data_IF_165842189928
#
_entry.id   IF_165842189928
#
_cell.length_a   1.000
_cell.length_b   1.000
_cell.length_c   1.000
_cell.angle_alpha   90.00
_cell.angle_beta   90.00
_cell.angle_gamma   90.00
#
_symmetry.space_group_name_H-M   'P 1'
#
loop_
_entity.id
_entity.type
_entity.pdbx_description
1 polymer ?
#
# COMPACT_ATOMS: atom_id res chain seq x y z
N UNK A 1 15.66 -28.51 -16.13
CA UNK A 1 16.13 -26.94 -15.63
C UNK A 1 15.34 -26.70 -14.18
N UNK A 2 15.95 -25.68 -13.33
CA UNK A 2 15.32 -25.72 -12.71
C UNK A 2 15.18 -23.99 -12.38
N UNK A 3 13.77 -23.97 -12.53
CA UNK A 3 13.04 -22.09 -12.41
C UNK A 3 13.63 -21.31 -11.13
N UNK A 4 14.66 -20.80 -11.29
CA UNK A 4 15.10 -19.84 -10.18
C UNK A 4 14.07 -19.05 -9.63
N UNK A 5 13.51 -19.62 -8.35
CA UNK A 5 12.20 -18.58 -7.66
C UNK A 5 13.05 -17.47 -7.57
N UNK A 6 12.62 -16.32 -7.99
CA UNK A 6 12.65 -14.68 -7.57
C UNK A 6 12.78 -14.88 -5.82
N UNK A 7 14.29 -14.28 -5.69
CA UNK A 7 13.87 -13.90 -4.00
C UNK A 7 13.19 -13.46 -3.35
N UNK A 8 12.27 -13.61 -2.02
CA UNK A 8 11.54 -12.98 -1.51
C UNK A 8 11.40 -11.48 -1.61
N UNK A 9 13.04 -11.62 -0.97
CA UNK A 9 13.58 -9.44 -0.97
C UNK A 9 13.26 -8.84 -2.21
N UNK A 10 13.33 -9.78 -3.11
CA UNK A 10 13.26 -8.65 -4.69
C UNK A 10 11.93 -8.51 -4.94
N UNK A 11 11.18 -9.57 -5.10
CA UNK A 11 9.73 -9.25 -4.64
C UNK A 11 8.80 -8.43 -4.04
N UNK A 12 9.10 -8.22 -2.75
CA UNK A 12 9.21 -7.14 -1.70
C UNK A 12 9.21 -5.44 -2.24
N UNK A 13 10.27 -5.73 -2.59
CA UNK A 13 11.12 -4.42 -3.38
C UNK A 13 10.44 -3.90 -4.58
N UNK A 14 10.01 -4.73 -5.64
CA UNK A 14 9.47 -4.37 -6.28
C UNK A 14 8.02 -4.34 -6.33
N UNK A 15 7.60 -4.74 -5.09
CA UNK A 15 5.83 -4.46 -4.80
C UNK A 15 5.97 -3.16 -3.65
N UNK A 16 6.95 -2.54 -2.97
CA UNK A 16 6.96 -1.32 -2.31
C UNK A 16 7.15 -0.08 -3.92
N UNK A 17 8.29 -0.67 -4.95
CA UNK A 17 8.26 0.11 -6.01
C UNK A 17 7.27 1.31 -6.28
N UNK A 18 6.25 -0.55 -6.57
CA UNK A 18 4.82 -0.41 -7.24
C UNK A 18 3.62 0.15 -6.24
N UNK A 19 3.74 0.18 -4.93
CA UNK A 19 3.10 0.96 -4.40
C UNK A 19 3.59 2.46 -4.37
N UNK A 20 4.56 2.70 -4.16
CA UNK A 20 5.59 4.15 -4.16
C UNK A 20 4.66 4.53 -5.48
N UNK A 21 4.89 3.76 -6.84
CA UNK A 21 4.25 4.80 -8.10
C UNK A 21 3.19 4.80 -8.31
N UNK A 22 2.31 3.99 -7.29
CA UNK A 22 0.83 3.88 -7.39
C UNK A 22 0.32 5.31 -6.60
N UNK A 23 0.98 5.39 -5.70
CA UNK A 23 0.29 6.57 -4.83
C UNK A 23 1.04 8.03 -4.93
N UNK A 24 2.04 7.85 -5.65
CA UNK A 24 2.96 9.34 -6.18
C UNK A 24 1.71 9.72 -7.55
N UNK A 25 1.30 8.75 -8.38
CA UNK A 25 0.36 9.31 -9.23
C UNK A 25 -1.29 9.22 -8.53
N UNK A 26 -1.50 8.91 -7.53
CA UNK A 26 -2.93 9.45 -6.87
C UNK A 26 -2.18 10.87 -6.24
N UNK A 27 -1.40 11.23 -6.18
CA UNK A 27 -1.32 12.35 -5.30
C UNK A 27 -1.30 13.63 -6.55
N UNK A 28 -0.87 13.21 -7.31
CA UNK A 28 -0.74 14.03 -8.59
C UNK A 28 -2.25 14.24 -9.25
N UNK A 29 -2.75 13.32 -9.04
CA UNK A 29 -4.41 13.48 -10.07
C UNK A 29 -5.26 14.15 -9.00
N UNK A 30 -6.12 14.82 -9.85
CA UNK A 30 -7.19 15.91 -9.24
C UNK A 30 -8.13 15.45 -8.49
N UNK A 31 -8.37 16.09 -7.47
CA UNK A 31 -9.06 15.57 -6.41
C UNK A 31 -10.48 14.88 -6.51
N UNK A 32 -10.52 13.70 -6.02
CA UNK A 32 -12.17 12.91 -6.09
C UNK A 32 -12.03 12.42 -5.01
N UNK A 33 -13.65 12.32 -4.79
CA UNK A 33 -14.36 11.71 -2.92
C UNK A 33 -13.35 10.57 -2.42
N UNK A 34 -12.67 9.65 -3.52
CA UNK A 34 -11.90 8.40 -3.07
C UNK A 34 -10.43 8.86 -3.29
N UNK A 35 -10.12 9.99 -3.52
CA UNK A 35 -8.48 10.11 -3.49
C UNK A 35 -7.86 9.66 -2.09
N UNK A 36 -8.51 10.33 -1.03
CA UNK A 36 -7.83 9.99 -0.13
C UNK A 36 -7.94 8.45 0.93
N UNK A 37 -9.45 7.84 0.31
CA UNK A 37 -9.32 6.27 0.94
C UNK A 37 -8.31 5.74 0.17
N UNK A 38 -8.05 5.96 -1.24
CA UNK A 38 -6.74 5.60 -2.02
C UNK A 38 -5.57 5.80 -1.15
N UNK A 39 -5.53 6.43 -1.13
CA UNK A 39 -3.83 7.17 -0.48
C UNK A 39 -3.93 6.21 0.47
N UNK A 40 -4.64 5.94 1.58
CA UNK A 40 -4.37 5.69 2.56
C UNK A 40 -3.79 3.77 2.73
N UNK A 41 -5.02 3.21 1.68
CA UNK A 41 -4.99 2.14 1.53
C UNK A 41 -3.27 1.96 0.77
N UNK A 42 -2.95 2.25 0.12
CA UNK A 42 -1.83 2.60 -0.56
C UNK A 42 -0.15 2.88 0.70
N UNK A 43 -0.74 3.69 1.49
CA UNK A 43 0.18 3.65 2.65
C UNK A 43 0.21 2.38 3.65
N UNK A 44 -1.26 1.84 3.89
CA UNK A 44 -1.12 0.57 4.63
C UNK A 44 -0.53 -0.38 3.98
N UNK A 45 -0.66 -0.34 2.75
CA UNK A 45 -0.02 -1.44 1.90
C UNK A 45 1.42 -1.49 2.19
N UNK A 46 2.21 -0.20 1.90
CA UNK A 46 3.37 -0.18 2.22
C UNK A 46 4.26 -0.35 3.55
N UNK A 47 2.91 0.04 4.69
CA UNK A 47 3.63 -0.35 5.92
C UNK A 47 3.45 -2.10 6.50
N UNK A 48 2.76 -2.62 5.41
CA UNK A 48 2.54 -4.20 5.55
C UNK A 48 4.17 -4.93 4.75
N UNK A 49 4.16 -4.27 3.61
CA UNK A 49 5.39 -4.57 2.69
C UNK A 49 6.88 -4.54 3.44
N UNK A 50 7.23 -3.06 4.23
CA UNK A 50 7.78 -3.14 4.97
C UNK A 50 8.65 -3.70 6.67
N UNK A 51 6.95 -4.18 6.75
CA UNK A 51 6.63 -5.12 8.04
C UNK A 51 7.46 -6.61 7.28
N UNK A 52 7.09 -7.03 6.60
CA UNK A 52 7.45 -7.92 5.46
C UNK A 52 8.85 -7.96 5.53
N UNK A 53 9.36 -7.13 4.56
CA UNK A 53 11.14 -6.75 4.75
C UNK A 53 11.61 -6.70 5.91
N UNK A 54 11.72 -6.37 6.90
CA UNK A 54 11.92 -6.83 8.31
C UNK A 54 11.97 -8.09 8.67
N UNK A 55 11.01 -9.08 8.35
CA UNK A 55 11.07 -10.24 8.80
C UNK A 55 11.59 -11.17 7.80
N UNK A 56 12.38 -10.78 6.52
CA UNK A 56 13.12 -11.18 6.24
C UNK A 56 14.65 -10.55 5.61
N UNK A 57 14.73 -10.27 6.48
CA UNK A 57 16.53 -8.89 6.61
C UNK A 57 16.87 -9.59 8.11
N UNK A 58 18.31 -9.67 7.82
CA UNK A 58 19.51 -10.09 9.10
C UNK A 58 19.93 -8.82 9.60
N UNK A 59 19.83 -7.83 8.54
CA UNK A 59 20.79 -6.57 8.73
C UNK A 59 20.14 -5.77 9.76
N UNK A 60 20.98 -5.46 10.83
CA UNK A 60 20.10 -4.25 11.93
C UNK A 60 20.40 -2.82 11.74
N UNK A 61 20.89 -2.48 10.44
CA UNK A 61 20.84 -1.20 9.63
C UNK A 61 19.38 -1.15 8.76
N UNK A 62 19.40 -2.11 8.16
CA UNK A 62 17.77 -2.45 7.21
C UNK A 62 17.21 -2.55 8.15
N UNK A 63 17.26 -3.20 9.31
CA UNK A 63 15.82 -3.08 10.68
C UNK A 63 15.30 -1.90 10.65
N UNK A 64 16.11 -1.18 11.25
CA UNK A 64 15.94 0.06 11.71
C UNK A 64 14.92 1.20 10.66
N UNK A 65 15.45 0.81 9.21
CA UNK A 65 14.89 1.26 8.33
C UNK A 65 13.94 1.42 8.03
N UNK A 66 13.48 -0.08 8.16
CA UNK A 66 12.27 -0.73 7.60
C UNK A 66 11.43 -0.38 8.82
N UNK A 67 11.85 -0.50 9.87
CA UNK A 67 10.72 0.10 11.18
C UNK A 67 10.11 1.47 11.02
N UNK A 68 10.96 2.09 10.69
CA UNK A 68 11.06 3.47 10.72
C UNK A 68 10.01 3.89 9.26
N UNK A 69 10.26 3.72 8.27
CA UNK A 69 9.54 3.45 6.88
C UNK A 69 8.07 3.10 7.37
N UNK A 70 7.49 1.78 7.47
CA UNK A 70 6.83 1.30 8.44
C UNK A 70 6.04 2.15 9.41
N UNK A 71 6.41 2.83 10.25
CA UNK A 71 5.70 3.99 11.03
C UNK A 71 5.24 4.92 10.56
N UNK A 72 6.27 5.20 9.61
CA UNK A 72 5.81 6.15 8.94
C UNK A 72 4.46 6.33 8.10
N UNK A 73 4.46 5.38 7.66
CA UNK A 73 3.41 4.56 6.59
C UNK A 73 2.25 4.43 7.11
N UNK A 74 2.28 4.02 7.95
CA UNK A 74 1.12 3.60 9.12
C UNK A 74 0.89 5.47 9.39
N UNK A 75 1.59 6.30 9.81
CA UNK A 75 1.12 7.33 10.30
C UNK A 75 0.50 8.17 9.32
N UNK A 76 0.95 8.07 8.00
CA UNK A 76 0.19 8.69 6.61
C UNK A 76 -1.11 8.25 6.06
N UNK A 77 -1.15 6.86 6.42
CA UNK A 77 -2.24 6.04 6.45
C UNK A 77 -3.53 6.60 7.44
N UNK A 78 -3.21 6.60 8.93
CA UNK A 78 -4.01 6.96 9.44
C UNK A 78 -4.53 8.47 9.34
N UNK A 79 -3.54 9.53 8.59
CA UNK A 79 -3.98 10.96 7.91
C UNK A 79 -4.58 10.73 6.88
N UNK A 80 -4.63 10.22 6.26
CA UNK A 80 -5.54 9.96 4.96
C UNK A 80 -6.95 9.48 5.21
N UNK A 81 -6.77 8.34 6.24
CA UNK A 81 -8.11 7.88 6.05
C UNK A 81 -9.24 8.89 7.64
N UNK A 82 -8.77 9.57 8.35
CA UNK A 82 -9.51 10.97 8.50
C UNK A 82 -9.50 12.08 7.48
N UNK A 83 -8.50 12.38 6.13
CA UNK A 83 -9.29 13.25 5.43
C UNK A 83 -10.13 12.50 4.55
N UNK A 84 -10.39 11.02 4.25
CA UNK A 84 -11.50 10.48 3.84
C UNK A 84 -12.70 10.43 4.49
N UNK A 85 -12.66 10.28 5.77
CA UNK A 85 -13.69 10.14 6.37
C UNK A 85 -14.32 11.78 7.00
N UNK A 86 -13.61 12.78 6.53
CA UNK A 86 -14.05 13.80 6.54
C UNK A 86 -14.65 14.37 4.57
N UNK A 87 -14.34 13.68 4.08
CA UNK A 87 -14.61 14.11 2.58
C UNK A 87 -15.72 13.66 2.38
N UNK A 88 -16.13 12.16 2.82
CA UNK A 88 -17.45 11.67 3.20
C UNK A 88 -18.71 12.67 2.93
N UNK A 89 -19.48 12.55 2.42
CA UNK A 89 -20.83 13.39 2.51
C UNK A 89 -21.80 12.60 3.66
N UNK A 90 -22.55 13.02 4.14
CA UNK A 90 -23.48 12.16 4.72
C UNK A 90 -24.73 10.99 4.17
N UNK A 91 -24.00 10.91 3.14
CA UNK A 91 -25.63 10.30 2.05
C UNK A 91 -24.76 9.78 0.65
N UNK A 92 -24.77 8.44 1.22
CA UNK A 92 -24.85 7.56 -0.40
C UNK A 92 -24.35 5.75 0.33
N UNK A 93 -24.98 5.06 -0.29
CA UNK A 93 -25.11 3.47 -0.12
C UNK A 93 -24.13 2.67 -0.36
N UNK A 94 -23.94 2.01 0.57
CA UNK A 94 -22.91 1.17 0.64
C UNK A 94 -22.03 -0.04 -0.36
N UNK A 95 -23.18 0.22 -1.64
CA UNK A 95 -22.92 -0.79 -2.78
C UNK A 95 -20.83 -0.96 -3.22
N UNK A 96 -20.94 0.27 -3.61
CA UNK A 96 -19.44 0.67 -4.69
C UNK A 96 -18.58 0.91 -3.77
N UNK A 97 -18.51 0.85 -2.46
CA UNK A 97 -17.16 0.47 -1.72
C UNK A 97 -16.53 -1.19 -2.14
N UNK A 98 -16.84 -2.03 -2.24
CA UNK A 98 -16.63 -3.62 -1.95
C UNK A 98 -16.42 -3.94 -3.45
N UNK A 99 -17.09 -3.24 -4.78
CA UNK A 99 -16.70 -3.97 -6.23
C UNK A 99 -15.31 -3.46 -6.06
N UNK A 100 -14.38 -2.37 -5.92
CA UNK A 100 -13.07 -1.62 -6.02
C UNK A 100 -12.34 -2.33 -5.27
N UNK A 101 -12.30 -2.56 -4.37
CA UNK A 101 -11.63 -3.39 -3.17
C UNK A 101 -11.28 -4.71 -3.79
N UNK A 102 -12.52 -5.48 -4.42
CA UNK A 102 -12.05 -6.17 -4.71
C UNK A 102 -11.53 -6.50 -6.63
N UNK A 103 -11.87 -5.57 -7.16
CA UNK A 103 -11.21 -5.53 -8.54
C UNK A 103 -9.38 -5.21 -7.83
N UNK A 104 -9.16 -4.04 -7.09
CA UNK A 104 -7.95 -3.77 -7.24
C UNK A 104 -7.22 -5.14 -5.98
N UNK A 105 -7.56 -5.76 -5.38
CA UNK A 105 -7.55 -7.11 -4.79
C UNK A 105 -6.96 -8.39 -6.01
N UNK A 106 -7.48 -7.76 -7.01
CA UNK A 106 -7.34 -8.78 -7.99
C UNK A 106 -6.32 -8.81 -8.81
N UNK A 107 -6.18 -7.25 -9.27
CA UNK A 107 -4.72 -6.59 -9.74
C UNK A 107 -3.52 -7.04 -9.39
N UNK A 108 -3.44 -7.24 -7.82
CA UNK A 108 -2.45 -7.39 -7.21
C UNK A 108 -2.09 -8.73 -6.52
N UNK A 109 -2.71 -9.76 -6.69
CA UNK A 109 -2.44 -11.08 -6.70
C UNK A 109 -1.62 -11.99 -7.55
N UNK A 110 -2.34 -10.97 -8.87
CA UNK A 110 -1.27 -11.54 -10.25
C UNK A 110 -0.08 -11.74 -9.98
N UNK A 111 0.78 -10.52 -9.48
CA UNK A 111 2.15 -10.57 -9.21
C UNK A 111 3.17 -11.49 -8.06
N UNK A 112 2.03 -11.99 -6.99
CA UNK A 112 2.44 -13.15 -6.46
C UNK A 112 2.31 -14.40 -6.19
N UNK A 113 2.84 -15.46 -7.64
CA UNK A 113 3.05 -16.80 -7.36
C UNK A 113 4.69 -16.83 -7.58
#
# INVERSE_FOLDING_TARGET
>A
MSATSTPVRVRIDAALEQVQRHRERALTETAGPRRAALIAELYEREARLWSALFSHTRIRVHWRAALAAEAYARQRARSWRRAAEAATPLDFTDGEIDEWADRFHTELRGGVA
#
